data_IF_839157546968
#
_entry.id   IF_839157546968
#
_cell.length_a   1.000
_cell.length_b   1.000
_cell.length_c   1.000
_cell.angle_alpha   90.00
_cell.angle_beta   90.00
_cell.angle_gamma   90.00
#
_symmetry.space_group_name_H-M   'P 1'
#
loop_
_entity.id
_entity.type
_entity.pdbx_description
1 polymer ?
#
# COMPACT_ATOMS: atom_id res chain seq x y z
N UNK A 1 19.02 -12.37 24.14
CA UNK A 1 18.12 -11.62 23.04
C UNK A 1 19.09 -12.25 22.13
N UNK A 2 17.31 -12.62 21.55
CA UNK A 2 17.75 -13.37 20.13
C UNK A 2 17.96 -12.26 19.26
N UNK A 3 18.67 -12.65 18.34
CA UNK A 3 19.05 -11.71 17.14
C UNK A 3 18.32 -11.42 16.65
N UNK A 4 18.23 -10.31 15.90
CA UNK A 4 17.02 -10.24 14.56
C UNK A 4 17.34 -10.93 13.52
N UNK A 5 16.01 -11.73 12.50
CA UNK A 5 16.76 -12.45 11.31
C UNK A 5 16.50 -11.04 10.52
N UNK A 6 18.28 -11.69 9.65
CA UNK A 6 18.24 -10.67 8.39
C UNK A 6 18.49 -11.68 7.03
N UNK A 7 17.23 -10.95 6.25
CA UNK A 7 17.34 -11.91 4.77
C UNK A 7 17.94 -11.00 3.70
N UNK A 8 19.10 -11.11 2.96
CA UNK A 8 19.35 -10.18 1.63
C UNK A 8 19.34 -11.57 0.16
N UNK A 9 18.75 -11.31 -0.38
CA UNK A 9 18.13 -12.35 -1.64
C UNK A 9 17.61 -11.63 -3.10
N UNK A 10 18.68 -12.26 -3.93
CA UNK A 10 17.74 -11.95 -5.21
C UNK A 10 17.39 -13.54 -5.95
N UNK A 11 17.14 -14.23 -4.68
CA UNK A 11 16.29 -15.98 -4.98
C UNK A 11 15.09 -15.71 -4.91
N UNK A 12 14.17 -16.60 -5.43
CA UNK A 12 12.73 -16.96 -4.93
C UNK A 12 12.49 -17.44 -4.02
N UNK A 13 12.04 -17.18 -2.77
CA UNK A 13 11.38 -17.61 -1.67
C UNK A 13 9.81 -17.80 -1.87
N UNK A 14 9.43 -19.13 -1.73
CA UNK A 14 8.09 -19.33 -1.80
C UNK A 14 7.09 -20.05 -0.67
N UNK A 15 6.41 -19.67 -0.09
CA UNK A 15 5.39 -20.76 0.58
C UNK A 15 4.93 -21.87 0.00
N UNK A 16 4.96 -23.03 0.54
CA UNK A 16 4.43 -24.33 0.05
C UNK A 16 2.42 -24.02 0.06
N UNK A 17 2.35 -24.79 -1.44
CA UNK A 17 0.90 -24.40 -1.44
C UNK A 17 -0.33 -24.95 -0.44
N UNK A 18 -1.13 -25.43 -0.45
CA UNK A 18 -2.16 -25.49 0.30
C UNK A 18 -2.64 -27.19 -0.35
N UNK A 19 -2.98 -28.35 0.12
CA UNK A 19 -3.51 -29.52 -0.51
C UNK A 19 -4.72 -29.01 -1.01
N UNK A 20 -5.43 -29.40 -2.05
CA UNK A 20 -6.99 -29.85 -2.44
C UNK A 20 -7.36 -30.61 -1.99
N UNK A 21 -8.97 -30.56 -1.45
CA UNK A 21 -9.64 -31.39 -0.71
C UNK A 21 -9.35 -32.58 -1.12
N UNK A 22 -10.31 -33.75 -0.55
CA UNK A 22 -10.66 -35.19 -0.85
C UNK A 22 -11.94 -35.11 -1.25
N UNK A 23 -12.35 -36.01 -2.53
CA UNK A 23 -13.82 -36.00 -2.47
C UNK A 23 -14.17 -37.00 -1.74
N UNK A 24 -15.55 -36.90 -1.66
CA UNK A 24 -16.47 -38.00 -1.14
C UNK A 24 -17.53 -38.41 -2.04
N UNK A 25 -17.25 -39.62 -2.14
CA UNK A 25 -18.47 -40.91 -2.52
C UNK A 25 -19.82 -41.15 -1.88
N UNK A 26 -19.83 -40.62 -0.48
CA UNK A 26 -20.92 -40.86 0.30
C UNK A 26 -22.21 -39.98 -0.43
N UNK A 27 -23.73 -41.18 -0.03
CA UNK A 27 -24.89 -40.06 -0.28
C UNK A 27 -24.68 -39.14 0.89
N UNK A 28 -25.13 -38.16 0.70
CA UNK A 28 -24.55 -36.65 1.12
C UNK A 28 -23.48 -36.32 1.92
N UNK A 29 -22.52 -36.89 2.02
CA UNK A 29 -21.54 -36.54 2.10
C UNK A 29 -20.88 -35.59 1.21
N UNK A 30 -20.57 -34.26 2.50
CA UNK A 30 -19.05 -33.39 1.73
C UNK A 30 -17.87 -33.47 1.82
N UNK A 31 -17.10 -33.44 1.09
CA UNK A 31 -15.68 -33.73 0.86
C UNK A 31 -14.88 -32.79 1.30
N UNK A 32 -13.53 -33.01 1.53
CA UNK A 32 -13.02 -32.21 2.64
C UNK A 32 -12.58 -30.88 2.15
N UNK A 33 -12.52 -29.47 2.70
CA UNK A 33 -11.92 -28.30 2.30
C UNK A 33 -10.64 -28.61 1.85
N UNK A 34 -9.83 -27.39 0.97
CA UNK A 34 -8.58 -27.25 0.44
C UNK A 34 -7.87 -26.24 1.94
N UNK A 35 -6.42 -26.54 1.76
CA UNK A 35 -5.32 -26.39 2.80
C UNK A 35 -4.70 -25.27 2.37
N UNK A 36 -4.65 -24.40 3.38
CA UNK A 36 -3.88 -22.93 3.34
C UNK A 36 -2.26 -23.19 2.59
N UNK A 37 -2.67 -22.15 2.15
CA UNK A 37 -0.80 -22.19 1.44
C UNK A 37 0.51 -21.11 2.63
N UNK A 38 1.03 -21.78 2.54
CA UNK A 38 2.38 -21.40 3.27
C UNK A 38 2.78 -19.31 2.86
N UNK A 39 3.06 -18.91 4.03
CA UNK A 39 3.94 -17.32 3.96
C UNK A 39 5.12 -17.91 3.59
N UNK A 40 5.33 -16.74 2.30
CA UNK A 40 6.66 -17.17 1.94
C UNK A 40 8.30 -16.76 2.63
N UNK A 41 7.88 -15.88 3.11
CA UNK A 41 9.04 -15.45 4.41
C UNK A 41 7.79 -15.33 5.58
N UNK A 42 8.51 -15.84 6.89
CA UNK A 42 7.98 -15.53 8.20
C UNK A 42 9.14 -15.13 9.13
N UNK A 43 8.80 -13.99 9.81
CA UNK A 43 9.30 -13.72 10.89
C UNK A 43 8.65 -13.96 12.02
N UNK A 44 9.55 -14.56 13.25
CA UNK A 44 8.92 -14.85 14.25
C UNK A 44 9.28 -13.83 15.68
N UNK A 45 10.64 -13.31 15.25
CA UNK A 45 10.82 -11.99 16.15
C UNK A 45 10.91 -10.95 15.63
N UNK A 46 10.60 -10.06 16.24
CA UNK A 46 10.76 -8.65 16.63
C UNK A 46 11.71 -7.99 15.96
N UNK A 47 11.78 -7.19 15.02
CA UNK A 47 13.22 -6.05 14.95
C UNK A 47 13.85 -7.12 13.62
N UNK A 48 13.31 -7.90 12.90
CA UNK A 48 13.75 -8.53 11.89
C UNK A 48 14.38 -7.58 10.40
N UNK A 49 14.89 -7.95 9.56
CA UNK A 49 15.14 -6.76 8.40
C UNK A 49 15.20 -8.09 7.02
N UNK A 50 14.73 -7.97 6.27
CA UNK A 50 14.19 -8.41 4.53
C UNK A 50 14.90 -7.36 3.53
N UNK A 51 16.10 -7.86 2.96
CA UNK A 51 16.40 -7.05 1.93
C UNK A 51 16.15 -7.81 0.70
N UNK A 52 15.24 -7.48 -0.23
CA UNK A 52 15.00 -8.80 -1.71
C UNK A 52 15.52 -7.44 -2.77
N UNK A 53 16.78 -8.23 -3.51
CA UNK A 53 16.99 -7.49 -4.70
C UNK A 53 16.71 -7.72 -6.04
N UNK A 54 16.53 -6.65 -7.34
CA UNK A 54 15.94 -6.50 -8.18
C UNK A 54 15.59 -7.85 -8.97
N UNK A 55 16.18 -8.77 -8.62
CA UNK A 55 15.23 -10.48 -9.34
C UNK A 55 15.10 -11.22 -8.11
N UNK A 56 15.12 -10.81 -6.78
CA UNK A 56 14.30 -11.62 -5.96
C UNK A 56 13.00 -11.92 -5.67
N UNK A 57 12.51 -12.65 -5.75
CA UNK A 57 11.25 -12.69 -5.42
C UNK A 57 10.47 -13.51 -4.32
N UNK A 58 9.51 -13.18 -3.14
CA UNK A 58 9.24 -13.40 -2.41
C UNK A 58 7.27 -13.68 -2.46
N UNK A 59 7.13 -15.05 -2.41
CA UNK A 59 5.87 -15.45 -2.69
C UNK A 59 4.99 -16.18 -1.80
N UNK A 60 4.14 -15.83 -1.38
CA UNK A 60 2.92 -16.54 -0.75
C UNK A 60 2.68 -17.53 -1.66
N UNK A 61 2.43 -19.01 -0.85
CA UNK A 61 1.67 -20.01 -1.22
C UNK A 61 0.20 -19.87 -1.64
N UNK A 62 -0.45 -20.75 -2.66
CA UNK A 62 -1.75 -20.47 -2.63
C UNK A 62 -2.32 -21.23 -2.14
N UNK A 63 -3.80 -21.36 -1.59
CA UNK A 63 -4.63 -22.02 -0.79
C UNK A 63 -5.08 -22.94 -2.01
N UNK A 64 -5.40 -24.24 -1.50
CA UNK A 64 -6.07 -25.65 -2.31
C UNK A 64 -7.41 -25.22 -2.52
N UNK A 65 -7.57 -25.65 -3.27
CA UNK A 65 -9.39 -25.75 -3.45
C UNK A 65 -9.73 -26.95 -2.75
N UNK A 66 -11.34 -26.42 -2.47
CA UNK A 66 -12.14 -27.29 -2.03
C UNK A 66 -13.00 -28.31 -2.83
N UNK A 67 -13.04 -29.68 -2.09
CA UNK A 67 -13.43 -30.64 -2.67
C UNK A 67 -15.33 -30.09 -3.61
N UNK A 68 -15.32 -31.25 -4.56
CA UNK A 68 -17.00 -31.13 -4.67
C UNK A 68 -17.62 -31.96 -4.20
N UNK A 69 -18.77 -31.59 -4.10
CA UNK A 69 -19.98 -32.41 -3.32
C UNK A 69 -20.91 -32.88 -3.92
N UNK A 70 -21.43 -34.48 -4.01
CA UNK A 70 -21.98 -35.05 -4.06
C UNK A 70 -23.70 -34.51 -3.92
N UNK A 71 -25.12 -35.17 -4.79
CA UNK A 71 -25.90 -34.90 -4.13
C UNK A 71 -26.79 -33.43 -3.59
N UNK A 72 -27.45 -33.63 -2.56
CA UNK A 72 -27.86 -32.13 -1.68
C UNK A 72 -26.49 -31.68 -0.61
N UNK A 73 -25.31 -31.95 -1.01
CA UNK A 73 -24.19 -31.99 -0.59
C UNK A 73 -24.03 -30.31 -0.80
N UNK A 74 -22.89 -29.72 0.11
CA UNK A 74 -22.85 -28.20 0.00
C UNK A 74 -21.18 -28.22 0.01
N UNK A 75 -20.12 -27.89 -2.08
CA UNK A 75 -19.01 -28.35 -1.37
C UNK A 75 -18.03 -27.54 -0.72
N UNK A 76 -17.09 -27.79 -0.59
CA UNK A 76 -15.94 -27.66 0.53
C UNK A 76 -15.33 -26.20 0.59
N UNK A 77 -14.85 -25.51 1.76
CA UNK A 77 -14.30 -24.41 1.54
C UNK A 77 -12.87 -24.50 0.76
N UNK A 78 -12.60 -23.69 0.09
CA UNK A 78 -11.10 -23.13 -0.60
C UNK A 78 -10.23 -22.92 0.67
N UNK A 79 -9.15 -23.20 0.41
CA UNK A 79 -7.78 -22.99 1.12
C UNK A 79 -7.20 -21.53 1.23
N UNK A 80 -7.39 -20.52 2.30
CA UNK A 80 -6.43 -19.57 2.49
C UNK A 80 -5.30 -19.39 1.32
N UNK A 81 -4.95 -18.02 0.64
CA UNK A 81 -3.08 -18.14 0.22
C UNK A 81 -2.37 -17.18 0.95
N UNK A 82 -1.42 -18.07 1.24
CA UNK A 82 -0.44 -17.23 2.07
C UNK A 82 0.18 -15.57 1.94
N UNK A 83 0.64 -15.17 2.81
CA UNK A 83 1.41 -13.64 2.50
C UNK A 83 2.54 -14.37 2.18
N UNK A 84 2.87 -12.87 1.01
CA UNK A 84 4.65 -12.97 0.93
C UNK A 84 5.49 -13.01 1.73
N UNK A 85 5.41 -11.74 3.12
CA UNK A 85 6.17 -11.53 3.80
C UNK A 85 5.08 -11.01 5.07
N UNK A 86 5.38 -12.02 6.33
CA UNK A 86 4.59 -11.70 7.64
C UNK A 86 5.60 -11.32 8.87
N UNK A 87 5.47 -10.34 9.53
CA UNK A 87 5.96 -10.73 10.68
C UNK A 87 5.77 -9.19 11.45
N UNK A 88 6.63 -8.35 12.78
CA UNK A 88 6.38 -7.35 12.72
C UNK A 88 7.51 -6.70 13.40
N UNK A 89 7.78 -5.37 13.37
CA UNK A 89 8.88 -4.86 13.80
C UNK A 89 9.94 -4.62 12.66
N UNK A 90 9.26 -5.25 11.82
CA UNK A 90 10.44 -5.30 10.26
C UNK A 90 10.98 -3.96 9.69
N UNK A 91 11.58 -4.01 8.91
CA UNK A 91 12.71 -3.74 7.86
C UNK A 91 12.74 -4.04 7.18
N UNK A 92 11.96 -3.49 5.91
CA UNK A 92 11.72 -4.26 4.35
C UNK A 92 12.13 -3.04 3.58
N UNK A 93 13.42 -3.73 2.26
CA UNK A 93 14.21 -2.88 1.50
C UNK A 93 13.21 -3.72 0.24
N UNK A 94 12.42 -3.37 -0.40
CA UNK A 94 12.01 -4.27 -1.86
C UNK A 94 12.81 -3.47 -3.06
N UNK A 95 13.36 -4.33 -3.85
CA UNK A 95 14.15 -3.94 -4.90
C UNK A 95 13.25 -4.81 -6.03
N UNK A 96 12.75 -6.29 -5.83
CA UNK A 96 12.78 -6.96 -6.60
C UNK A 96 10.77 -7.35 -6.81
N UNK A 97 10.04 -8.53 -6.60
CA UNK A 97 8.61 -8.26 -6.10
C UNK A 97 8.35 -9.46 -4.43
N UNK A 98 7.47 -9.10 -3.94
CA UNK A 98 6.96 -9.62 -3.10
C UNK A 98 5.72 -9.72 -2.91
N UNK A 99 4.78 -11.01 -3.51
CA UNK A 99 3.41 -11.43 -3.53
C UNK A 99 2.64 -11.79 -3.08
N UNK A 100 1.64 -11.76 -2.33
CA UNK A 100 1.08 -12.55 -1.37
C UNK A 100 -0.03 -13.81 -2.40
N UNK A 101 0.07 -14.80 -1.80
CA UNK A 101 -0.40 -16.06 -2.49
C UNK A 101 -2.05 -15.81 -2.94
N UNK A 102 -2.37 -17.15 -3.52
CA UNK A 102 -3.96 -16.90 -4.69
C UNK A 102 -5.27 -17.54 -3.30
N UNK A 103 -6.23 -17.17 -3.43
CA UNK A 103 -6.68 -18.03 -2.65
C UNK A 103 -7.09 -19.42 -3.49
N UNK A 104 -7.70 -20.55 -3.02
CA UNK A 104 -8.33 -21.56 -3.32
C UNK A 104 -9.67 -21.11 -3.54
N UNK A 105 -10.24 -22.21 -4.65
CA UNK A 105 -11.75 -22.03 -5.24
C UNK A 105 -12.53 -22.89 -4.30
N UNK A 106 -13.76 -22.80 -4.06
CA UNK A 106 -14.76 -23.48 -3.10
C UNK A 106 -15.18 -24.35 -3.84
N UNK A 107 -15.09 -25.83 -3.58
CA UNK A 107 -15.86 -27.04 -4.09
C UNK A 107 -16.54 -26.60 -4.84
N UNK A 108 -17.28 -27.09 -5.62
CA UNK A 108 -18.92 -26.87 -6.30
C UNK A 108 -19.76 -28.05 -5.82
N UNK A 109 -20.80 -27.31 -5.82
CA UNK A 109 -21.99 -28.16 -5.30
C UNK A 109 -22.55 -28.45 -6.70
N UNK A 110 -23.49 -29.66 -6.17
CA UNK A 110 -24.28 -30.64 -7.33
C UNK A 110 -25.29 -29.74 -7.48
N UNK A 111 -25.62 -29.17 -8.93
CA UNK A 111 -26.71 -27.81 -9.30
C UNK A 111 -28.00 -28.48 -9.48
N UNK A 112 -27.95 -29.94 -9.97
CA UNK A 112 -28.91 -31.07 -10.74
C UNK A 112 -29.80 -30.73 -8.70
N UNK A 113 -29.07 -30.98 -8.27
CA UNK A 113 -30.07 -30.97 -6.57
C UNK A 113 -30.78 -30.03 -5.69
N UNK A 114 -29.97 -28.81 -6.30
CA UNK A 114 -29.88 -27.69 -5.04
C UNK A 114 -28.74 -27.58 -4.23
N UNK A 115 -27.45 -28.55 -4.64
CA UNK A 115 -26.27 -27.91 -3.65
C UNK A 115 -26.01 -26.50 -4.16
N UNK A 116 -24.68 -25.94 -3.07
CA UNK A 116 -24.80 -24.42 -3.01
C UNK A 116 -22.55 -25.23 -3.50
N UNK A 117 -22.34 -24.03 -3.86
CA UNK A 117 -20.43 -24.00 -4.14
C UNK A 117 -19.81 -23.57 -2.58
N UNK A 118 -19.30 -24.26 -2.19
CA UNK A 118 -18.52 -23.90 -0.98
C UNK A 118 -17.78 -22.78 -0.96
N UNK A 119 -17.90 -21.59 -0.09
CA UNK A 119 -17.07 -20.28 0.09
C UNK A 119 -15.27 -20.16 -0.46
N UNK A 120 -15.16 -19.58 -1.63
CA UNK A 120 -13.38 -19.37 -1.67
C UNK A 120 -12.66 -19.13 -0.37
N UNK A 121 -11.54 -19.68 -0.37
CA UNK A 121 -10.56 -18.97 0.47
C UNK A 121 -10.45 -17.58 0.05
N UNK A 122 -9.49 -16.95 1.19
CA UNK A 122 -8.85 -15.50 1.19
C UNK A 122 -7.54 -15.49 0.53
N UNK A 123 -7.28 -14.49 -0.54
CA UNK A 123 -6.18 -14.33 -0.85
C UNK A 123 -5.40 -13.39 0.12
N UNK A 124 -3.66 -14.17 -0.07
CA UNK A 124 -2.85 -13.63 0.74
C UNK A 124 -2.40 -11.93 0.37
N UNK A 125 -2.14 -11.22 1.40
CA UNK A 125 -1.81 -9.74 1.33
C UNK A 125 0.13 -10.43 0.88
N UNK A 126 0.46 -9.03 0.17
CA UNK A 126 1.90 -9.22 -0.06
C UNK A 126 2.64 -8.97 1.27
N UNK A 127 2.64 -8.37 2.19
CA UNK A 127 2.82 -7.82 3.60
C UNK A 127 1.98 -7.64 4.03
N UNK A 128 2.42 -8.51 5.40
CA UNK A 128 0.88 -8.43 6.49
C UNK A 128 2.09 -8.77 7.99
N UNK A 129 1.78 -7.53 8.73
CA UNK A 129 2.34 -6.95 10.06
C UNK A 129 2.01 -5.93 10.85
N UNK A 130 2.80 -5.47 11.85
CA UNK A 130 2.50 -4.43 12.54
C UNK A 130 4.27 -3.51 12.83
N UNK A 131 4.42 -2.68 12.84
CA UNK A 131 5.42 -1.36 13.42
C UNK A 131 6.70 -1.56 12.07
N UNK A 132 5.76 -1.41 10.87
CA UNK A 132 6.88 -2.48 9.42
C UNK A 132 7.63 -0.83 9.29
N UNK A 133 8.52 -0.92 8.49
CA UNK A 133 9.27 0.05 7.90
C UNK A 133 9.97 -0.26 6.66
N UNK A 134 8.41 0.45 5.22
CA UNK A 134 9.43 -0.65 3.83
C UNK A 134 9.56 0.40 3.39
N UNK A 135 11.06 0.34 2.94
CA UNK A 135 11.31 0.71 1.33
C UNK A 135 10.85 0.36 0.42
N UNK A 136 10.09 0.46 -0.60
CA UNK A 136 9.89 0.08 -2.38
C UNK A 136 9.82 0.35 -3.64
N UNK A 137 10.60 0.02 -3.97
CA UNK A 137 11.40 0.57 -5.54
C UNK A 137 11.45 -1.00 -6.50
N UNK A 138 10.70 -1.76 -6.33
CA UNK A 138 10.25 -2.89 -6.62
C UNK A 138 8.19 -3.26 -6.84
N UNK A 139 7.86 -4.38 -6.94
CA UNK A 139 6.64 -4.65 -7.20
C UNK A 139 5.81 -5.14 -5.51
N UNK A 140 5.10 -4.75 -5.42
CA UNK A 140 4.87 -5.10 -4.09
C UNK A 140 3.00 -5.53 -4.41
N UNK A 141 2.57 -6.46 -4.63
CA UNK A 141 1.10 -7.26 -4.52
C UNK A 141 0.43 -8.26 -3.91
N UNK A 142 -0.52 -8.10 -3.55
CA UNK A 142 -1.72 -8.77 -2.85
C UNK A 142 -2.07 -9.89 -4.10
N UNK A 143 -2.23 -11.14 -3.24
CA UNK A 143 -2.93 -12.17 -3.93
C UNK A 143 -4.22 -12.06 -4.99
N UNK A 144 -4.41 -12.75 -5.68
CA UNK A 144 -5.59 -13.01 -5.96
C UNK A 144 -6.78 -14.03 -5.93
N UNK A 145 -7.66 -13.10 -5.30
CA UNK A 145 -9.45 -14.37 -4.90
C UNK A 145 -9.32 -15.03 -6.11
N UNK A 146 -10.58 -15.73 -5.55
CA UNK A 146 -10.51 -16.96 -6.38
C UNK A 146 -11.47 -17.15 -7.57
N UNK A 147 -11.83 -15.73 -7.76
CA UNK A 147 -12.56 -15.28 -8.62
C UNK A 147 -11.96 -14.78 -9.84
N UNK A 148 -11.15 -14.66 -9.58
CA UNK A 148 -9.58 -13.88 -10.38
C UNK A 148 -9.95 -12.52 -10.31
N UNK A 149 -10.88 -11.45 -10.00
CA UNK A 149 -11.37 -10.37 -10.55
C UNK A 149 -10.77 -9.54 -9.23
N UNK A 150 -10.99 -10.04 -7.57
CA UNK A 150 -10.61 -9.81 -6.55
C UNK A 150 -9.41 -10.15 -6.24
N UNK A 151 -8.72 -8.63 -5.13
CA UNK A 151 -7.74 -8.70 -5.00
C UNK A 151 -7.34 -8.75 -3.33
N UNK A 152 -6.45 -9.16 -3.42
CA UNK A 152 -6.21 -9.12 -1.61
C UNK A 152 -4.90 -7.77 -1.45
N UNK A 153 -4.86 -7.00 -0.42
CA UNK A 153 -4.54 -5.72 -0.01
C UNK A 153 -3.00 -6.27 0.03
N UNK A 154 -2.33 -5.22 -0.92
CA UNK A 154 -0.56 -5.33 -1.69
C UNK A 154 -0.21 -5.21 0.18
N UNK A 155 -0.33 -4.72 0.90
CA UNK A 155 0.23 -4.34 2.12
C UNK A 155 -1.04 -4.23 3.23
N UNK A 156 -0.54 -4.90 4.43
CA UNK A 156 -1.90 -4.89 5.34
C UNK A 156 -1.07 -4.25 6.96
N UNK A 157 -1.39 -3.31 6.96
CA UNK A 157 -0.49 -3.05 8.63
C UNK A 157 -1.35 -2.85 9.61
N UNK A 158 -1.07 -3.85 10.57
CA UNK A 158 -2.22 -4.31 11.76
C UNK A 158 -2.39 -3.91 13.34
N UNK A 159 -1.43 -3.04 13.38
CA UNK A 159 -0.75 -2.10 14.40
C UNK A 159 0.44 -1.35 14.50
N UNK A 160 0.50 -0.68 15.28
CA UNK A 160 1.55 0.00 15.78
C UNK A 160 2.34 1.56 14.98
N UNK A 161 3.22 1.94 15.00
CA UNK A 161 3.79 2.79 13.70
C UNK A 161 4.36 2.59 12.71
N UNK A 162 3.50 2.66 11.70
CA UNK A 162 4.22 1.81 10.24
C UNK A 162 4.87 3.17 9.07
N UNK A 163 5.89 2.78 8.75
CA UNK A 163 6.25 3.64 7.62
C UNK A 163 6.37 2.96 6.27
N UNK A 164 5.51 3.49 5.06
CA UNK A 164 6.02 3.41 3.88
C UNK A 164 6.22 4.21 3.06
N UNK A 165 7.54 3.87 2.08
CA UNK A 165 8.21 5.14 1.22
C UNK A 165 8.16 3.98 -0.06
N UNK A 166 7.83 5.09 -0.95
CA UNK A 166 7.95 4.73 -2.25
C UNK A 166 9.34 5.68 -3.02
N UNK A 167 10.04 5.54 -3.73
CA UNK A 167 10.77 5.39 -4.33
C UNK A 167 10.64 5.20 -5.88
N UNK A 168 11.40 5.68 -6.99
CA UNK A 168 11.29 5.85 -8.18
C UNK A 168 11.37 4.01 -8.56
N UNK A 169 10.25 3.88 -9.29
CA UNK A 169 10.38 2.41 -9.92
C UNK A 169 8.87 1.31 -8.72
N UNK A 170 8.86 2.27 -7.47
CA UNK A 170 7.63 1.46 -6.85
C UNK A 170 6.25 1.61 -7.30
N UNK A 171 6.04 -0.26 -7.85
CA UNK A 171 4.70 -0.47 -8.12
C UNK A 171 3.71 -1.16 -6.92
N UNK A 172 2.60 -0.65 -6.77
CA UNK A 172 1.96 -1.12 -5.91
C UNK A 172 0.56 -1.50 -6.55
N UNK A 173 0.47 -3.32 -6.15
CA UNK A 173 -0.95 -3.81 -6.84
C UNK A 173 -1.93 -4.41 -6.01
N UNK A 174 -2.85 -3.70 -5.15
CA UNK A 174 -3.67 -4.15 -4.16
C UNK A 174 -3.54 -2.57 -3.41
N UNK A 175 -4.73 -2.74 -2.35
CA UNK A 175 -4.36 -1.61 -1.52
C UNK A 175 -3.39 -1.48 -0.18
N UNK A 176 -3.18 -0.45 0.02
CA UNK A 176 -2.45 -0.37 1.31
C UNK A 176 -3.16 0.24 2.64
N UNK A 177 -3.47 -0.79 3.41
CA UNK A 177 -4.55 -0.72 4.61
C UNK A 177 -3.93 -0.86 5.98
N UNK A 178 -3.74 0.64 6.71
CA UNK A 178 -3.30 1.05 8.18
C UNK A 178 -4.63 0.18 8.94
N UNK A 179 -4.70 -0.87 9.08
CA UNK A 179 -5.69 -1.12 9.72
C UNK A 179 -6.14 -0.55 11.12
N UNK A 180 -5.02 -0.35 12.10
CA UNK A 180 -4.87 -0.26 13.15
C UNK A 180 -3.46 0.59 13.46
N UNK A 181 -3.34 1.26 14.01
CA UNK A 181 -2.26 1.71 14.69
C UNK A 181 -1.95 3.52 14.13
N UNK A 182 -0.70 3.72 13.40
CA UNK A 182 -0.49 4.63 12.41
C UNK A 182 0.28 4.55 11.45
N UNK A 183 0.18 5.28 10.28
CA UNK A 183 1.27 5.39 9.25
C UNK A 183 1.47 6.75 8.57
N UNK A 184 2.46 6.36 8.46
CA UNK A 184 3.16 7.23 7.41
C UNK A 184 3.81 7.15 6.00
N UNK A 185 3.11 7.60 5.04
CA UNK A 185 3.51 7.67 3.58
C UNK A 185 4.73 8.52 3.13
N UNK A 186 5.34 7.86 3.08
CA UNK A 186 6.55 8.57 2.68
C UNK A 186 7.11 8.40 0.71
N UNK A 187 6.96 10.08 0.25
CA UNK A 187 7.61 10.10 -1.15
C UNK A 187 9.50 10.56 -1.39
N UNK A 188 10.04 9.19 -1.77
CA UNK A 188 11.56 9.70 -1.43
C UNK A 188 12.39 9.40 -2.33
N UNK A 189 13.36 8.96 -2.35
CA UNK A 189 14.71 8.78 -3.13
C UNK A 189 14.92 10.02 -3.82
N UNK A 190 16.12 9.47 -4.01
CA UNK A 190 17.39 10.87 -5.28
C UNK A 190 15.99 10.68 -6.67
N UNK A 191 15.88 9.95 -7.22
CA UNK A 191 15.06 9.91 -8.72
C UNK A 191 14.13 10.70 -8.47
N UNK A 192 13.70 11.11 -9.72
CA UNK A 192 12.05 11.72 -9.90
C UNK A 192 10.89 10.99 -9.89
N UNK A 193 9.47 11.28 -9.25
CA UNK A 193 8.58 10.13 -8.86
C UNK A 193 7.54 11.41 -9.13
N UNK A 194 6.51 10.01 -9.70
CA UNK A 194 5.15 11.01 -9.65
C UNK A 194 4.30 10.11 -8.35
N UNK A 195 3.09 10.83 -7.58
CA UNK A 195 2.11 10.49 -6.82
C UNK A 195 1.00 11.16 -7.21
N UNK A 196 -0.26 10.12 -7.40
CA UNK A 196 -1.66 10.40 -7.65
C UNK A 196 -2.48 10.50 -6.01
N UNK A 197 -2.33 12.08 -5.39
CA UNK A 197 -2.72 11.94 -4.81
C UNK A 197 -3.96 11.65 -4.20
N UNK A 198 -4.93 11.24 -5.13
CA UNK A 198 -6.53 10.74 -5.42
C UNK A 198 -6.36 8.83 -5.30
N UNK A 199 -5.05 8.66 -4.87
CA UNK A 199 -5.17 7.52 -4.52
C UNK A 199 -4.86 7.18 -3.20
N UNK A 200 -5.03 8.63 -1.91
CA UNK A 200 -4.74 8.47 -0.76
C UNK A 200 -6.33 8.94 -0.15
N UNK A 201 -6.43 7.81 0.76
CA UNK A 201 -7.73 8.63 1.34
C UNK A 201 -8.70 7.45 2.30
N UNK A 202 -9.40 7.62 2.72
CA UNK A 202 -10.13 6.27 3.62
C UNK A 202 -10.62 4.95 2.75
N UNK A 203 -10.97 5.61 1.55
CA UNK A 203 -11.40 4.43 0.05
C UNK A 203 -10.44 4.31 -0.67
N UNK A 204 -9.88 5.09 -0.97
CA UNK A 204 -8.95 4.91 -2.54
C UNK A 204 -7.59 3.78 -2.25
N UNK A 205 -6.15 3.65 -2.65
CA UNK A 205 -5.59 2.61 -2.50
C UNK A 205 -4.91 2.41 -1.30
N UNK A 206 -4.19 3.64 -0.63
CA UNK A 206 -3.93 3.94 0.69
C UNK A 206 -4.50 4.78 1.62
N UNK A 207 -4.80 3.68 2.30
CA UNK A 207 -5.92 3.86 3.24
C UNK A 207 -5.49 4.18 4.78
N UNK A 208 -5.79 4.96 5.65
CA UNK A 208 -5.76 4.87 7.05
C UNK A 208 -4.46 5.75 7.69
N UNK A 209 -3.33 5.98 6.54
CA UNK A 209 -2.34 6.74 6.73
C UNK A 209 -3.16 8.66 7.43
N UNK A 210 -2.46 8.33 8.42
CA UNK A 210 -2.11 9.99 9.45
C UNK A 210 -1.59 10.88 8.88
N UNK A 211 -0.07 10.13 8.50
CA UNK A 211 0.86 11.43 7.56
C UNK A 211 1.14 10.96 6.24
N UNK A 212 1.62 12.38 5.43
CA UNK A 212 2.23 12.09 4.30
C UNK A 212 3.41 13.22 4.12
N UNK A 213 4.46 12.08 3.77
CA UNK A 213 5.99 12.91 3.86
C UNK A 213 6.58 13.01 2.81
N UNK A 214 7.30 14.24 2.60
CA UNK A 214 8.07 14.40 0.91
C UNK A 214 9.79 14.18 1.74
N UNK A 215 10.65 13.81 1.29
CA UNK A 215 12.09 13.23 1.87
C UNK A 215 13.07 13.01 1.19
N UNK A 216 13.97 12.65 1.28
CA UNK A 216 15.12 12.81 -0.28
C UNK A 216 14.94 13.80 -1.12
N UNK A 217 16.05 13.55 -2.05
CA UNK A 217 16.61 14.60 -2.97
C UNK A 217 16.13 14.99 -4.29
N UNK A 218 15.07 14.08 -4.76
CA UNK A 218 14.29 13.49 -5.81
C UNK A 218 13.03 14.53 -5.70
N UNK A 219 12.81 15.12 -6.95
CA UNK A 219 11.68 15.82 -7.41
C UNK A 219 10.34 14.79 -7.31
N UNK A 220 9.20 14.90 -6.61
CA UNK A 220 8.00 14.42 -6.64
C UNK A 220 6.56 15.17 -7.36
N UNK A 221 6.22 14.51 -8.20
CA UNK A 221 5.06 15.16 -8.82
C UNK A 221 3.70 14.50 -7.98
N UNK A 222 3.28 15.44 -7.49
CA UNK A 222 2.09 15.05 -6.65
C UNK A 222 1.10 15.28 -7.77
N UNK A 223 -0.22 14.36 -8.27
CA UNK A 223 -1.12 14.94 -9.42
C UNK A 223 -2.44 14.50 -8.45
N UNK A 224 -3.48 14.78 -8.91
CA UNK A 224 -5.01 14.35 -8.78
C UNK A 224 -5.67 15.49 -7.50
N UNK A 225 -6.51 15.15 -6.75
CA UNK A 225 -7.29 15.85 -5.76
C UNK A 225 -7.23 14.70 -4.25
N UNK A 226 -6.98 14.96 -3.05
CA UNK A 226 -6.82 14.29 -2.25
C UNK A 226 -7.51 14.61 -1.36
N UNK A 227 -8.69 13.05 -0.19
CA UNK A 227 -9.49 13.65 0.62
C UNK A 227 -8.27 13.49 2.03
N UNK A 228 -7.20 13.06 1.42
CA UNK A 228 -6.49 13.13 2.76
C UNK A 228 -6.82 14.61 3.64
N UNK A 229 -6.76 14.31 5.27
CA UNK A 229 -6.39 15.36 5.92
C UNK A 229 -5.78 15.42 7.11
N UNK A 230 -4.67 14.54 7.18
CA UNK A 230 -4.08 14.18 7.79
C UNK A 230 -2.25 14.94 7.56
N UNK A 231 -1.38 15.23 8.25
CA UNK A 231 -0.47 16.22 8.48
C UNK A 231 0.55 16.20 7.16
N UNK A 232 0.99 16.54 6.41
CA UNK A 232 2.04 16.53 5.14
C UNK A 232 2.91 17.63 5.47
N UNK A 233 3.96 16.76 5.55
CA UNK A 233 5.67 17.18 5.71
C UNK A 233 6.48 17.14 4.89
N UNK A 234 6.82 18.66 4.46
CA UNK A 234 7.82 18.52 3.33
C UNK A 234 9.40 18.46 3.69
N UNK A 235 9.73 17.68 4.04
CA UNK A 235 11.71 17.34 5.35
C UNK A 235 12.44 17.72 3.93
N UNK A 236 12.53 17.35 3.09
CA UNK A 236 13.67 17.74 1.71
C UNK A 236 13.22 17.57 0.62
N UNK A 237 14.00 17.84 -0.52
CA UNK A 237 13.81 18.04 -2.08
C UNK A 237 12.37 19.00 -2.65
N UNK A 238 11.78 19.12 -3.96
CA UNK A 238 11.01 19.31 -4.23
C UNK A 238 9.35 18.46 -4.30
N UNK A 239 8.69 19.24 -4.05
CA UNK A 239 7.26 18.56 -4.54
C UNK A 239 6.74 19.39 -5.33
N UNK A 240 5.95 19.44 -6.66
CA UNK A 240 5.38 19.79 -7.39
C UNK A 240 4.40 19.33 -7.58
N UNK A 241 3.04 20.41 -6.97
CA UNK A 241 1.48 19.91 -6.67
C UNK A 241 1.12 20.11 -7.76
N UNK A 242 0.78 19.10 -8.87
CA UNK A 242 0.00 19.53 -9.75
C UNK A 242 -1.74 19.16 -9.64
N UNK A 243 -2.64 19.10 -8.39
CA UNK A 243 -3.23 18.99 -7.63
C UNK A 243 -4.12 19.31 -6.42
N UNK A 244 -4.44 19.00 -5.50
CA UNK A 244 -5.28 19.31 -4.57
C UNK A 244 -5.05 18.27 -3.00
N UNK A 245 -4.26 19.47 -2.43
CA UNK A 245 -3.93 19.19 -0.99
C UNK A 245 -4.65 20.10 0.26
N UNK A 246 -5.88 20.55 -0.08
CA UNK A 246 -6.63 21.61 0.23
C UNK A 246 -6.83 21.23 1.93
N UNK A 247 -7.60 19.69 1.93
CA UNK A 247 -7.76 19.10 3.27
C UNK A 247 -6.15 18.84 4.50
N UNK A 248 -5.51 18.90 3.80
CA UNK A 248 -4.05 18.89 4.95
C UNK A 248 -3.51 20.00 4.78
N UNK A 249 -2.52 19.92 6.46
CA UNK A 249 -1.76 20.81 6.61
C UNK A 249 -0.19 20.54 6.53
N UNK A 250 0.05 21.69 4.97
CA UNK A 250 1.34 21.39 4.49
C UNK A 250 2.49 22.36 5.55
N UNK A 251 3.42 20.87 6.61
CA UNK A 251 4.79 21.82 7.06
C UNK A 251 5.74 21.88 6.33
N UNK A 252 6.50 22.47 5.87
CA UNK A 252 7.80 22.91 5.00
C UNK A 252 9.20 22.74 5.81
N UNK A 253 9.73 21.90 6.66
CA UNK A 253 10.77 21.78 7.53
C UNK A 253 12.05 21.92 6.27
N UNK A 254 12.41 21.39 5.29
CA UNK A 254 13.52 21.57 4.76
C UNK A 254 13.52 20.92 2.98
N UNK A 255 12.56 21.52 2.45
CA UNK A 255 12.60 21.39 1.08
C UNK A 255 11.93 22.24 0.33
N UNK A 256 11.48 22.49 -0.40
CA UNK A 256 10.50 23.39 -1.46
C UNK A 256 9.54 23.38 -2.18
N UNK A 257 8.30 23.04 -1.89
CA UNK A 257 7.05 23.71 -2.65
C UNK A 257 7.19 24.08 -4.08
N UNK A 258 7.08 23.34 -4.96
CA UNK A 258 6.84 23.63 -6.27
C UNK A 258 5.40 24.34 -6.43
N UNK A 259 5.27 24.39 -8.15
CA UNK A 259 4.39 25.11 -8.40
C UNK A 259 3.08 24.50 -7.80
N UNK A 260 2.42 25.21 -7.19
CA UNK A 260 1.30 24.67 -5.98
C UNK A 260 -0.20 24.83 -6.62
N UNK A 261 -0.66 24.12 -7.38
CA UNK A 261 -2.01 23.86 -6.92
C UNK A 261 -3.00 24.04 -5.37
N UNK A 262 -4.18 23.86 -5.44
CA UNK A 262 -4.86 23.97 -4.47
C UNK A 262 -4.18 23.39 -2.89
N UNK A 263 -3.19 23.54 -2.06
CA UNK A 263 -2.96 23.34 -0.77
C UNK A 263 -3.47 24.05 0.26
N UNK A 264 -3.80 23.10 1.61
CA UNK A 264 -4.32 23.87 2.76
C UNK A 264 -3.64 25.08 3.57
N UNK A 265 -3.54 25.03 4.75
CA UNK A 265 -3.03 25.74 5.30
C UNK A 265 -1.39 25.74 5.01
N UNK A 266 -0.41 26.99 4.77
CA UNK A 266 1.14 26.47 4.81
C UNK A 266 1.82 26.50 5.94
N UNK A 267 2.61 25.89 6.65
CA UNK A 267 3.25 26.91 7.81
C UNK A 267 4.50 26.37 7.16
N UNK A 268 6.24 27.27 6.56
CA UNK A 268 7.08 27.05 6.67
C UNK A 268 7.88 27.54 7.95
N UNK A 269 8.74 26.31 7.98
CA UNK A 269 9.75 26.65 9.11
C UNK A 269 10.96 27.04 9.04
N UNK A 270 11.91 27.30 9.84
CA UNK A 270 13.99 27.48 9.36
C UNK A 270 14.15 26.68 8.59
N UNK A 271 14.47 26.93 7.30
CA UNK A 271 15.03 25.78 6.51
C UNK A 271 13.73 25.81 5.05
N UNK A 272 12.40 25.51 5.20
CA UNK A 272 11.86 25.50 4.20
C UNK A 272 12.07 26.65 3.31
N UNK A 273 11.91 26.29 1.87
CA UNK A 273 11.59 27.68 0.67
C UNK A 273 10.36 27.59 0.30
N UNK A 274 9.67 28.51 0.23
CA UNK A 274 8.01 28.99 -0.92
C UNK A 274 9.24 29.41 -2.06
N UNK A 275 9.06 28.45 -3.04
CA UNK A 275 9.37 28.71 -4.58
C UNK A 275 7.84 30.11 -4.84
N UNK A 276 8.24 31.07 -5.77
CA UNK A 276 6.78 31.77 -6.07
C UNK A 276 6.39 31.28 -7.28
N UNK A 277 5.23 31.14 -7.23
CA UNK A 277 4.48 30.43 -8.87
C UNK A 277 5.40 31.34 -10.06
N UNK A 278 5.42 30.58 -10.66
CA UNK A 278 6.27 31.50 -12.20
C UNK A 278 4.40 32.05 -12.64
N UNK A 279 5.14 33.42 -12.56
CA UNK A 279 3.33 34.06 -13.19
C UNK A 279 3.29 33.29 -14.74
N UNK A 280 2.36 32.99 -15.40
CA UNK A 280 2.36 33.19 -16.82
C UNK A 280 2.59 33.99 -17.37
N UNK A 281 3.63 33.73 -18.64
CA UNK A 281 4.59 34.98 -19.22
C UNK A 281 3.70 36.08 -19.40
N UNK A 282 4.21 37.32 -18.79
CA UNK A 282 3.75 38.38 -18.99
C UNK A 282 3.07 38.83 -20.10
N UNK A 283 2.09 39.04 -20.78
CA UNK A 283 0.70 39.13 -21.72
C UNK A 283 -0.38 39.60 -21.11
N UNK A 284 -0.44 41.10 -21.20
CA UNK A 284 -1.62 42.22 -20.68
C UNK A 284 -1.59 42.11 -19.43
N UNK A 285 -0.98 42.68 -18.74
CA UNK A 285 -1.35 43.73 -17.78
C UNK A 285 -2.15 44.77 -18.02
N UNK A 286 -3.65 44.84 -17.77
CA UNK A 286 -4.06 45.91 -17.97
C UNK A 286 -4.67 46.11 -16.47
N UNK A 287 -4.12 47.47 -16.19
CA UNK A 287 -3.93 48.44 -14.49
C UNK A 287 -5.44 48.29 -14.23
N UNK A 288 -5.66 48.38 -12.83
CA UNK A 288 -6.38 48.49 -11.75
C UNK A 288 -6.11 48.80 -10.42
N UNK A 289 -5.44 49.19 -9.68
CA UNK A 289 -5.05 49.25 -8.20
C UNK A 289 -5.33 50.28 -7.76
N UNK A 290 -6.29 50.44 -6.98
CA UNK A 290 -6.81 51.20 -5.93
C UNK A 290 -6.60 51.05 -4.83
N UNK A 291 -5.57 51.65 -4.37
CA UNK A 291 -5.52 51.40 -2.87
C UNK A 291 -5.69 52.18 -2.22
N UNK A 292 -6.96 52.33 -1.00
CA UNK A 292 -7.26 53.71 -0.52
C UNK A 292 -6.75 53.29 0.85
N UNK A 293 -5.83 54.43 1.49
CA UNK A 293 -5.68 54.76 2.93
C UNK A 293 -5.06 55.73 3.11
N UNK A 294 -5.50 56.80 4.20
CA UNK A 294 -5.65 57.71 4.26
C UNK A 294 -4.15 58.62 5.29
N UNK A 295 -3.71 59.29 4.88
CA UNK A 295 -2.78 59.99 5.73
C UNK A 295 -3.26 61.78 6.31
N UNK A 296 -2.83 61.40 8.12
CA UNK A 296 -3.41 62.41 8.34
C UNK A 296 -2.29 63.37 8.65
N UNK A 297 -2.35 64.77 8.79
CA UNK A 297 -1.88 65.93 9.42
C UNK A 297 -2.60 67.54 9.58
N UNK A 298 -2.66 67.37 11.01
CA UNK A 298 -1.87 68.19 11.63
C UNK A 298 -1.59 69.97 11.34
N UNK A 299 -2.38 70.43 11.91
CA UNK A 299 -1.75 71.91 11.92
C UNK A 299 -2.79 73.05 10.35
#
# INVERSE_FOLDING_TARGET
MPVPGRIVTSYVYRGGNGGHGGNSDGYQAGGGGGGDGGVGLFFDAYGGSATIAGAGQILGGNGGDGAYAYWRGVGAMGGNGGHGIQGNGLTIVNKGTIQGGMAGAGGAGSARRGGTTGPDGLAGAGIFGSELSITNSGIISGGLNADSYGRANAITFTGGANRLELQAGSVITGNVVVQSGTGTLALSGTADGTFDASALGATPQYQGFTSLEKTGSGTWTVTGASSFSGQTTIGAGQVAVNGSLVNSDVRVTGGSPGRTGAVGGIVVENGGILAPARQPSAGSMRRAMSCSTPARSIR
#
